data_IF_627089061301
#
_entry.id   IF_627089061301
#
_cell.length_a   1.000
_cell.length_b   1.000
_cell.length_c   1.000
_cell.angle_alpha   90.00
_cell.angle_beta   90.00
_cell.angle_gamma   90.00
#
_symmetry.space_group_name_H-M   'P 1'
#
loop_
_entity.id
_entity.type
_entity.pdbx_description
1 polymer ?
#
# COMPACT_ATOMS: atom_id res chain seq x y z
N UNK A 1 -11.06 11.59 6.23
CA UNK A 1 -10.36 10.84 5.05
C UNK A 1 -10.97 9.16 4.86
N UNK A 2 -10.95 8.75 4.09
CA UNK A 2 -11.15 7.10 3.81
C UNK A 2 -9.72 6.46 4.28
N UNK A 3 -10.23 5.23 4.65
CA UNK A 3 -9.03 4.48 4.89
C UNK A 3 -7.83 4.05 3.57
N UNK A 4 -8.25 3.98 2.40
CA UNK A 4 -8.03 4.35 0.94
C UNK A 4 -7.06 5.24 1.03
N UNK A 5 -7.45 6.39 0.57
CA UNK A 5 -6.70 7.64 1.34
C UNK A 5 -5.58 7.97 1.91
N UNK A 6 -6.02 7.30 3.64
CA UNK A 6 -5.00 7.38 4.76
C UNK A 6 -3.59 6.41 3.97
N UNK A 7 -4.15 4.92 2.99
CA UNK A 7 -2.93 4.24 2.66
C UNK A 7 -1.76 4.96 1.51
N UNK A 8 -2.69 5.69 0.14
CA UNK A 8 -2.23 6.29 -0.52
C UNK A 8 -1.55 7.10 0.16
N UNK A 9 -1.98 7.93 0.73
CA UNK A 9 -1.25 9.19 1.86
C UNK A 9 0.07 8.48 2.43
N UNK A 10 0.04 7.69 3.33
CA UNK A 10 1.11 6.84 3.71
C UNK A 10 2.27 6.27 2.35
N UNK A 11 2.12 5.85 1.49
CA UNK A 11 2.79 5.71 0.29
C UNK A 11 3.06 6.84 -0.77
N UNK A 12 2.23 7.63 -0.03
CA UNK A 12 3.17 8.65 -1.33
C UNK A 12 4.60 9.14 -1.68
N UNK A 13 5.00 9.51 -0.12
CA UNK A 13 6.30 9.32 0.02
C UNK A 13 7.59 8.44 -0.75
N UNK A 14 6.61 7.72 -1.43
CA UNK A 14 7.35 7.12 -2.40
C UNK A 14 8.57 5.62 -1.65
N UNK A 15 8.67 5.72 -0.68
CA UNK A 15 9.26 4.63 -0.03
C UNK A 15 7.91 3.46 0.46
N UNK A 16 9.28 1.90 0.79
CA UNK A 16 8.78 1.04 1.49
C UNK A 16 7.86 1.20 2.58
N UNK A 17 6.87 0.73 2.49
CA UNK A 17 5.92 0.45 4.04
C UNK A 17 5.49 -1.24 3.75
N UNK A 18 6.19 -1.55 5.03
CA UNK A 18 5.77 -3.16 5.82
C UNK A 18 4.40 -2.91 6.11
N UNK A 19 3.69 -4.49 5.82
CA UNK A 19 2.31 -4.87 6.43
C UNK A 19 1.74 -4.18 8.06
N UNK A 20 3.25 -3.84 8.79
CA UNK A 20 2.88 -3.59 9.92
C UNK A 20 2.81 -2.29 9.95
N UNK A 21 2.81 -1.03 8.89
CA UNK A 21 2.66 0.33 8.53
C UNK A 21 1.28 0.42 8.61
N UNK A 22 0.86 -0.66 7.62
CA UNK A 22 -0.36 -0.19 6.72
C UNK A 22 -1.57 -0.89 8.16
N UNK A 23 -1.24 -2.06 8.19
CA UNK A 23 -2.61 -2.61 9.41
C UNK A 23 -3.08 -1.57 10.23
N UNK A 24 -2.47 -0.66 11.07
CA UNK A 24 -3.52 0.12 11.60
C UNK A 24 -4.46 1.19 10.69
N UNK A 25 -3.65 1.15 9.73
CA UNK A 25 -5.03 1.93 9.13
C UNK A 25 -6.10 1.35 9.06
N UNK A 26 -5.63 0.04 8.55
CA UNK A 26 -6.86 -1.01 8.30
C UNK A 26 -6.19 -2.10 8.19
N UNK A 27 -6.81 -3.49 8.69
CA UNK A 27 -6.87 -4.94 8.42
C UNK A 27 -7.20 -5.81 7.08
N UNK A 28 -7.94 -4.34 6.34
CA UNK A 28 -8.43 -5.29 5.13
C UNK A 28 -7.13 -4.20 4.29
N UNK A 29 -6.09 -3.99 4.45
CA UNK A 29 -5.28 -2.88 3.49
C UNK A 29 -4.96 -3.35 1.56
N UNK A 30 -4.39 -4.78 2.04
CA UNK A 30 -4.94 -5.22 0.72
C UNK A 30 -6.12 -4.96 -0.69
N UNK A 31 -7.19 -4.99 0.17
CA UNK A 31 -8.27 -4.91 -0.93
C UNK A 31 -7.95 -3.47 -1.09
N UNK A 32 -7.56 -2.83 -0.25
CA UNK A 32 -7.59 -1.23 -0.40
C UNK A 32 -6.52 -0.81 -1.33
N UNK A 33 -5.35 -1.42 -1.55
CA UNK A 33 -3.82 -1.40 -2.53
C UNK A 33 -5.17 -2.02 -3.98
N UNK A 34 -5.37 -2.94 -3.58
CA UNK A 34 -5.96 -3.37 -4.66
C UNK A 34 -7.20 -2.48 -5.05
N UNK A 35 -7.93 -2.10 -5.08
CA UNK A 35 -8.90 -0.64 -5.39
C UNK A 35 -8.16 0.57 -5.55
N UNK A 36 -6.72 0.95 -5.07
CA UNK A 36 -5.90 1.84 -5.22
C UNK A 36 -5.16 1.54 -7.18
N UNK A 37 -5.07 0.19 -7.03
CA UNK A 37 -4.28 -0.13 -8.45
C UNK A 37 -5.44 -0.56 -9.41
N UNK A 38 -6.56 -0.99 -9.54
CA UNK A 38 -8.02 -1.55 -10.42
C UNK A 38 -8.71 -0.16 -10.33
N UNK A 39 -8.61 0.49 -9.25
CA UNK A 39 -10.15 1.53 -9.50
C UNK A 39 -9.19 2.83 -9.64
N UNK A 40 -8.38 3.53 -9.45
CA UNK A 40 -7.73 4.83 -9.28
C UNK A 40 -6.24 4.83 -10.15
N UNK A 41 -5.92 3.69 -10.45
CA UNK A 41 -4.79 3.40 -11.32
C UNK A 41 -3.52 3.41 -10.97
N UNK A 42 -3.51 3.62 -9.57
CA UNK A 42 -1.83 3.98 -8.66
C UNK A 42 -1.14 2.62 -9.38
N UNK A 43 0.42 2.63 -9.70
CA UNK A 43 1.05 1.87 -9.78
C UNK A 43 1.49 1.44 -8.41
N UNK A 44 1.14 1.05 -7.33
CA UNK A 44 1.46 -0.09 -6.24
C UNK A 44 2.59 -0.93 -6.44
N UNK A 45 4.03 -1.15 -6.58
CA UNK A 45 4.68 -2.55 -6.02
C UNK A 45 4.13 -3.31 -5.09
N UNK A 46 4.44 -4.72 -4.86
CA UNK A 46 4.39 -5.67 -4.20
C UNK A 46 5.56 -6.46 -3.88
N UNK A 47 6.38 -5.83 -2.94
CA UNK A 47 7.82 -6.36 -2.78
C UNK A 47 7.94 -7.62 -1.71
N UNK A 48 8.29 -8.49 -2.07
CA UNK A 48 9.16 -9.93 -0.99
C UNK A 48 10.09 -9.86 -0.60
N UNK A 49 10.31 -9.35 0.45
CA UNK A 49 11.86 -9.36 1.10
C UNK A 49 12.06 -10.29 2.28
N UNK A 50 11.46 -10.82 2.69
CA UNK A 50 11.71 -12.50 3.36
C UNK A 50 10.56 -13.20 3.25
N UNK A 51 10.53 -14.30 4.22
CA UNK A 51 9.16 -15.67 4.03
C UNK A 51 8.15 -14.99 4.65
N UNK A 52 7.31 -14.58 3.85
CA UNK A 52 6.09 -14.06 4.25
C UNK A 52 5.77 -12.42 4.26
N UNK A 53 7.13 -11.99 4.25
CA UNK A 53 7.04 -10.70 4.54
C UNK A 53 7.33 -9.98 3.43
N UNK A 54 6.14 -9.14 3.02
CA UNK A 54 6.42 -7.58 1.89
C UNK A 54 6.10 -6.40 2.46
N UNK A 55 6.55 -5.27 1.35
CA UNK A 55 6.62 -4.47 1.11
C UNK A 55 5.97 -3.74 0.42
N UNK A 56 5.27 -2.38 0.24
CA UNK A 56 4.39 -1.79 -0.54
C UNK A 56 4.44 -0.48 -1.17
N UNK A 57 5.13 -0.31 -2.32
CA UNK A 57 5.96 1.06 -2.62
C UNK A 57 5.10 1.67 -3.33
N UNK A 58 4.21 2.83 -3.50
CA UNK A 58 3.97 3.29 -4.69
C UNK A 58 5.20 3.78 -5.58
N UNK A 59 4.67 3.64 -6.89
CA UNK A 59 6.14 3.73 -8.02
C UNK A 59 5.37 5.07 -8.45
N UNK A 60 6.41 6.32 -8.41
CA UNK A 60 5.63 7.47 -8.67
C UNK A 60 6.40 7.73 -10.49
N UNK A 61 6.09 7.60 -11.28
CA UNK A 61 6.26 7.91 -12.93
C UNK A 61 7.09 9.27 -13.07
#
# INVERSE_FOLDING_TARGET
>A
MSKKKRILHLLSDGKRHTTEELIPITHRFSAAIDSLRDDDGYEIATIKIAHNVYVYQLKVA
#
